data_IF_895193649616
#
_entry.id   IF_895193649616
#
_cell.length_a   1.000
_cell.length_b   1.000
_cell.length_c   1.000
_cell.angle_alpha   90.00
_cell.angle_beta   90.00
_cell.angle_gamma   90.00
#
_symmetry.space_group_name_H-M   'P 1'
#
loop_
_entity.id
_entity.type
_entity.pdbx_description
1 polymer ?
#
# COMPACT_ATOMS: atom_id res chain seq x y z
N UNK A 1 -6.91 23.95 6.61
CA UNK A 1 -8.81 22.81 6.20
C UNK A 1 -8.24 22.91 4.81
N UNK A 2 -7.91 23.68 4.17
CA UNK A 2 -8.04 24.13 2.21
C UNK A 2 -6.69 23.41 2.00
N UNK A 3 -5.55 23.81 2.30
CA UNK A 3 -4.55 23.35 1.89
C UNK A 3 -4.72 21.81 1.55
N UNK A 4 -4.66 21.08 3.05
CA UNK A 4 -4.76 19.59 3.33
C UNK A 4 -6.12 18.51 1.96
N UNK A 5 -7.15 19.68 1.75
CA UNK A 5 -7.76 18.87 1.20
C UNK A 5 -7.09 18.70 -0.68
N UNK A 6 -6.75 20.25 -0.67
CA UNK A 6 -6.30 20.11 -2.00
C UNK A 6 -5.20 19.25 -2.00
N UNK A 7 -4.58 19.02 -1.57
CA UNK A 7 -3.38 17.85 -1.03
C UNK A 7 -3.97 16.55 -1.86
N UNK A 8 -4.95 16.48 -0.68
CA UNK A 8 -5.75 15.01 -1.12
C UNK A 8 -6.37 14.74 -2.43
N UNK A 9 -6.92 16.07 -3.56
CA UNK A 9 -7.02 15.97 -4.79
C UNK A 9 -5.82 15.53 -5.42
N UNK A 10 -4.87 16.21 -5.33
CA UNK A 10 -3.52 16.05 -5.88
C UNK A 10 -3.17 14.64 -5.84
N UNK A 11 -3.27 14.19 -4.81
CA UNK A 11 -2.96 12.97 -4.52
C UNK A 11 -3.71 11.76 -4.86
N UNK A 12 -5.13 12.09 -5.56
CA UNK A 12 -5.94 11.20 -5.89
C UNK A 12 -5.89 11.07 -7.17
N UNK A 13 -5.70 12.37 -7.96
CA UNK A 13 -5.47 12.75 -9.49
C UNK A 13 -3.95 11.93 -9.98
N UNK A 14 -3.10 11.51 -9.05
CA UNK A 14 -2.01 11.19 -9.10
C UNK A 14 -1.66 9.68 -9.04
N UNK A 15 -2.32 9.08 -8.28
CA UNK A 15 -2.81 7.81 -8.29
C UNK A 15 -3.69 7.21 -8.98
N UNK A 16 -4.93 7.73 -9.83
CA UNK A 16 -5.69 7.82 -11.19
C UNK A 16 -4.53 7.70 -12.29
N UNK A 17 -3.85 8.89 -12.61
CA UNK A 17 -3.22 8.41 -13.38
C UNK A 17 -2.07 7.91 -13.83
N UNK A 18 -1.71 7.07 -12.87
CA UNK A 18 -0.51 6.32 -12.58
C UNK A 18 -1.23 4.41 -13.18
N UNK A 19 -2.25 4.50 -13.00
CA UNK A 19 -3.06 3.53 -13.72
C UNK A 19 -3.12 3.48 -15.19
N UNK A 20 -3.35 2.15 -15.92
CA UNK A 20 -3.67 2.01 -16.91
C UNK A 20 -4.77 2.40 -17.24
N UNK A 21 -5.37 2.48 -18.88
CA UNK A 21 -6.05 2.70 -19.58
C UNK A 21 -7.52 1.97 -18.73
N UNK A 22 -7.64 0.68 -19.03
CA UNK A 22 -8.41 0.27 -18.65
C UNK A 22 -9.16 0.38 -17.09
N UNK A 23 -7.72 0.14 -16.46
CA UNK A 23 -7.98 0.22 -14.75
C UNK A 23 -8.55 1.33 -14.34
N UNK A 24 -8.36 2.49 -15.13
CA UNK A 24 -9.01 3.88 -15.10
C UNK A 24 -10.42 4.00 -16.04
N UNK A 25 -10.59 3.31 -16.43
CA UNK A 25 -12.50 3.52 -16.79
C UNK A 25 -12.95 2.41 -15.92
N UNK A 26 -12.85 1.41 -15.59
CA UNK A 26 -13.44 0.41 -14.14
C UNK A 26 -13.39 1.51 -12.65
N UNK A 27 -12.15 2.06 -12.84
CA UNK A 27 -12.77 3.50 -11.37
C UNK A 27 -13.30 4.13 -12.06
N UNK A 28 -13.35 5.13 -12.86
CA UNK A 28 -14.39 5.76 -13.16
C UNK A 28 -15.81 5.93 -13.53
N UNK A 29 -16.24 4.30 -13.65
CA UNK A 29 -17.46 3.77 -13.41
C UNK A 29 -17.54 3.25 -12.06
N UNK A 30 -16.84 2.85 -11.33
CA UNK A 30 -17.47 2.41 -10.24
C UNK A 30 -17.09 3.95 -9.58
N UNK A 31 -16.86 4.68 -9.34
CA UNK A 31 -17.12 6.16 -9.26
C UNK A 31 -18.26 6.67 -9.33
N UNK A 32 -18.84 6.76 -10.98
CA UNK A 32 -20.17 7.14 -11.21
C UNK A 32 -21.16 6.79 -10.66
N UNK A 33 -21.04 4.89 -10.58
CA UNK A 33 -22.25 4.47 -10.00
C UNK A 33 -22.41 4.13 -8.43
N UNK A 34 -21.63 4.24 -7.63
CA UNK A 34 -21.35 4.85 -6.57
C UNK A 34 -21.73 5.83 -6.16
N UNK A 35 -22.64 5.70 -4.04
CA UNK A 35 -22.98 6.75 -3.87
C UNK A 35 -21.95 7.03 -2.60
N UNK A 36 -21.54 7.94 -3.11
CA UNK A 36 -20.00 8.72 -2.59
C UNK A 36 -20.33 10.21 -2.39
N UNK A 37 -19.88 10.90 -1.06
CA UNK A 37 -19.78 12.27 -0.97
C UNK A 37 -19.00 12.60 -1.79
N UNK A 38 -19.11 13.61 -2.48
CA UNK A 38 -17.92 14.15 -3.19
C UNK A 38 -16.85 14.74 -2.64
N UNK A 39 -15.84 13.90 -2.03
CA UNK A 39 -15.00 14.24 -1.35
C UNK A 39 -13.45 13.33 -1.46
N UNK A 40 -12.30 13.94 -1.91
CA UNK A 40 -11.45 13.17 -2.18
C UNK A 40 -10.84 11.57 -1.50
N UNK A 41 -11.20 11.79 -0.50
CA UNK A 41 -10.47 10.82 0.38
C UNK A 41 -11.98 9.82 -0.21
N UNK A 42 -13.03 9.37 -0.53
CA UNK A 42 -13.41 8.34 -1.24
C UNK A 42 -13.19 8.25 -2.64
N UNK A 43 -12.62 9.23 -3.02
CA UNK A 43 -11.81 9.01 -4.67
C UNK A 43 -10.77 8.26 -4.74
N UNK A 44 -10.02 8.71 -3.78
CA UNK A 44 -9.03 7.36 -3.07
C UNK A 44 -9.12 6.18 -3.11
N UNK A 45 -10.38 6.19 -1.61
CA UNK A 45 -10.79 4.37 -1.59
C UNK A 45 -11.02 3.41 -3.17
N UNK A 46 -11.74 4.60 -4.01
CA UNK A 46 -12.51 3.77 -4.92
C UNK A 46 -11.29 3.48 -6.25
N UNK A 47 -10.21 4.22 -5.83
CA UNK A 47 -8.69 4.21 -6.93
C UNK A 47 -8.42 2.68 -6.47
N UNK A 48 -7.79 2.98 -4.91
CA UNK A 48 -7.06 1.77 -4.37
C UNK A 48 -7.79 0.64 -4.69
N UNK A 49 -9.10 0.24 -4.63
CA UNK A 49 -10.05 -0.85 -4.67
C UNK A 49 -9.62 -1.86 -5.78
N UNK A 50 -9.79 -0.55 -6.99
CA UNK A 50 -9.44 -1.38 -8.10
C UNK A 50 -8.26 -1.38 -9.10
N UNK A 51 -7.16 -0.44 -8.55
CA UNK A 51 -5.79 0.02 -9.14
C UNK A 51 -4.86 -1.94 -8.59
N UNK A 52 -5.62 -2.60 -8.35
CA UNK A 52 -4.43 -3.79 -7.76
C UNK A 52 -3.23 -3.48 -7.15
N UNK A 53 -2.80 -1.97 -6.78
CA UNK A 53 -1.68 -1.78 -5.80
C UNK A 53 -2.10 -2.42 -4.43
N UNK A 54 -3.12 -2.37 -3.69
CA UNK A 54 -3.49 -3.33 -2.52
C UNK A 54 -2.54 -4.49 -2.55
N UNK A 55 -2.83 -5.70 -3.62
CA UNK A 55 -2.34 -6.97 -3.77
C UNK A 55 -0.56 -6.65 -3.56
N UNK A 56 -0.04 -5.62 -4.37
CA UNK A 56 1.39 -5.48 -4.89
C UNK A 56 2.08 -4.91 -3.35
N UNK A 57 1.18 -4.20 -2.37
CA UNK A 57 1.66 -3.56 -0.95
C UNK A 57 1.36 -4.75 -0.56
N UNK A 58 0.53 -5.56 -0.34
CA UNK A 58 0.45 -6.60 0.33
C UNK A 58 1.64 -7.73 0.36
N UNK A 59 2.30 -8.30 -0.88
CA UNK A 59 3.11 -8.56 -1.40
C UNK A 59 4.06 -8.23 -0.98
N UNK A 60 4.74 -6.83 -1.16
CA UNK A 60 5.90 -6.02 -0.54
C UNK A 60 5.88 -6.57 0.95
N UNK A 61 5.18 -6.22 1.89
CA UNK A 61 5.10 -6.00 3.06
C UNK A 61 5.25 -7.39 3.44
N UNK A 62 4.42 -8.43 3.00
CA UNK A 62 5.09 -10.28 3.11
C UNK A 62 6.39 -10.12 2.62
N UNK A 63 7.21 -9.68 1.89
CA UNK A 63 8.45 -9.99 1.41
C UNK A 63 9.63 -9.52 2.49
N UNK A 64 9.35 -8.14 3.04
CA UNK A 64 10.03 -7.26 4.07
C UNK A 64 9.95 -8.13 5.15
N UNK A 65 8.64 -8.56 5.35
CA UNK A 65 8.35 -9.50 6.73
C UNK A 65 9.42 -10.86 6.50
N UNK A 66 9.25 -11.28 5.69
CA UNK A 66 10.44 -12.58 5.59
C UNK A 66 11.64 -12.23 5.91
N UNK A 67 12.53 -11.30 5.18
CA UNK A 67 13.83 -10.58 5.21
C UNK A 67 13.92 -10.21 6.83
N UNK A 68 12.77 -9.54 7.54
CA UNK A 68 13.54 -9.17 9.02
C UNK A 68 13.11 -10.25 9.59
N UNK A 69 11.98 -11.60 9.45
CA UNK A 69 12.66 -12.43 10.12
C UNK A 69 13.55 -13.72 10.31
N UNK A 70 14.38 -13.54 8.80
CA UNK A 70 15.52 -14.33 8.29
C UNK A 70 16.21 -13.37 9.21
N UNK A 71 16.70 -11.76 8.78
CA UNK A 71 17.63 -11.69 9.70
C UNK A 71 17.62 -11.45 11.77
N UNK A 72 16.17 -11.36 11.79
CA UNK A 72 15.60 -11.91 13.13
C UNK A 72 16.94 -13.57 14.03
N UNK A 73 16.64 -14.54 13.28
CA UNK A 73 16.63 -15.98 13.19
C UNK A 73 17.95 -15.71 13.53
N UNK A 74 19.10 -15.06 11.98
CA UNK A 74 20.34 -15.16 12.00
C UNK A 74 20.91 -14.68 13.71
N UNK A 75 20.44 -13.42 13.83
CA UNK A 75 20.90 -12.82 15.19
C UNK A 75 20.46 -13.74 16.16
N UNK A 76 19.49 -14.35 16.62
CA UNK A 76 19.12 -15.17 17.85
C UNK A 76 20.42 -16.73 17.04
N UNK A 77 20.90 -17.17 16.41
CA UNK A 77 21.48 -17.97 16.32
C UNK A 77 23.03 -17.61 16.67
N UNK A 78 23.78 -16.77 16.30
CA UNK A 78 24.51 -15.87 16.58
C UNK A 78 24.59 -15.90 17.74
N UNK A 79 23.98 -15.00 18.74
CA UNK A 79 23.76 -15.38 19.95
C UNK A 79 23.84 -16.80 21.16
N UNK A 80 23.32 -17.66 20.13
CA UNK A 80 23.02 -18.62 20.69
C UNK A 80 24.97 -19.63 20.85
N UNK A 81 25.12 -19.70 19.27
CA UNK A 81 26.45 -20.21 19.20
C UNK A 81 27.60 -19.16 20.09
N UNK A 82 27.11 -18.06 20.32
CA UNK A 82 28.55 -17.15 21.17
C UNK A 82 28.50 -17.77 22.81
N UNK A 83 27.11 -18.10 23.08
CA UNK A 83 26.85 -18.29 24.89
C UNK A 83 27.58 -19.82 24.70
N UNK A 84 26.94 -20.94 23.98
CA UNK A 84 27.90 -22.42 23.82
C UNK A 84 29.67 -22.01 23.93
N UNK A 85 30.14 -21.22 23.11
CA UNK A 85 31.83 -21.29 23.48
C UNK A 85 31.97 -20.37 24.44
N UNK A 86 31.50 -20.05 25.64
CA UNK A 86 31.65 -19.30 26.82
C UNK A 86 31.07 -20.90 27.83
N UNK A 87 31.35 -21.84 27.69
CA UNK A 87 30.72 -22.95 28.36
C UNK A 87 31.67 -23.80 28.61
#
# INVERSE_FOLDING_TARGET
MRNFRANQWRKARKLYFSCDQNTREIIKKAWQNGVYPPDPTYLIYVIEKNNGDYQRRCNFYAEQDKIRREETARIYNVRENQIDLFQ
#
